data_IF_135764242788
#
_entry.id   IF_135764242788
#
_cell.length_a   1.000
_cell.length_b   1.000
_cell.length_c   1.000
_cell.angle_alpha   90.00
_cell.angle_beta   90.00
_cell.angle_gamma   90.00
#
_symmetry.space_group_name_H-M   'P 1'
#
loop_
_entity.id
_entity.type
_entity.pdbx_description
1 polymer ?
#
# COMPACT_ATOMS: atom_id res chain seq x y z
N UNK A 1 8.11 -29.90 -31.35
CA UNK A 1 8.37 -30.97 -30.86
C UNK A 1 9.86 -30.10 -30.43
N UNK A 2 9.92 -29.78 -29.50
CA UNK A 2 11.60 -29.19 -29.01
C UNK A 2 10.99 -29.21 -27.00
N UNK A 3 11.15 -29.76 -26.18
CA UNK A 3 11.43 -30.28 -24.85
C UNK A 3 12.83 -28.93 -24.09
N UNK A 4 12.24 -28.27 -23.45
CA UNK A 4 13.44 -27.09 -22.77
C UNK A 4 14.04 -27.90 -21.34
N UNK A 5 15.10 -28.37 -21.19
CA UNK A 5 15.79 -29.09 -20.19
C UNK A 5 15.75 -27.42 -18.69
N UNK A 6 15.13 -28.02 -17.58
CA UNK A 6 15.68 -26.56 -16.70
C UNK A 6 17.04 -27.61 -15.99
N UNK A 7 17.76 -26.58 -16.02
CA UNK A 7 19.14 -26.83 -14.87
C UNK A 7 18.36 -26.55 -13.81
N UNK A 8 18.56 -27.58 -12.65
CA UNK A 8 18.53 -26.91 -11.14
C UNK A 8 19.83 -26.93 -11.08
N UNK A 9 20.44 -25.59 -10.09
CA UNK A 9 21.90 -25.35 -10.05
C UNK A 9 21.76 -25.37 -8.37
N UNK A 10 22.39 -26.63 -7.69
CA UNK A 10 22.78 -26.44 -6.21
C UNK A 10 23.69 -26.00 -5.53
N UNK A 11 23.53 -24.93 -4.92
CA UNK A 11 24.83 -24.28 -4.43
C UNK A 11 24.67 -25.06 -2.75
N UNK A 12 26.15 -25.34 -2.59
CA UNK A 12 26.24 -25.80 -1.28
C UNK A 12 27.39 -24.58 -0.91
N UNK A 13 26.83 -24.14 0.34
CA UNK A 13 27.63 -23.45 0.94
C UNK A 13 28.30 -23.51 2.58
N UNK A 14 29.81 -23.90 2.21
CA UNK A 14 30.16 -24.73 3.46
C UNK A 14 30.43 -23.70 4.53
N UNK A 15 30.04 -24.29 5.61
CA UNK A 15 30.37 -23.93 7.22
C UNK A 15 31.07 -23.57 7.48
N UNK A 16 32.15 -22.74 7.90
CA UNK A 16 33.81 -22.22 8.33
C UNK A 16 33.44 -21.96 10.19
N UNK A 17 33.89 -22.25 11.25
CA UNK A 17 33.89 -21.95 12.08
C UNK A 17 35.38 -21.93 12.51
N UNK A 18 35.18 -20.42 12.57
CA UNK A 18 36.53 -20.25 13.39
C UNK A 18 36.11 -19.69 15.54
N UNK A 19 37.22 -19.99 16.00
CA UNK A 19 37.55 -20.23 17.58
C UNK A 19 37.41 -18.63 18.15
N UNK A 20 37.07 -18.88 19.42
CA UNK A 20 37.47 -17.62 20.39
C UNK A 20 38.23 -16.62 20.33
N UNK A 21 38.47 -15.71 20.44
CA UNK A 21 38.84 -14.56 21.67
C UNK A 21 37.95 -13.64 22.45
N UNK A 22 38.54 -14.62 24.06
CA UNK A 22 38.09 -13.83 25.02
C UNK A 22 38.66 -12.79 25.51
N UNK A 23 38.31 -11.32 25.36
CA UNK A 23 38.65 -10.20 26.13
C UNK A 23 37.80 -9.86 27.24
N UNK A 24 38.06 -9.81 28.22
CA UNK A 24 37.75 -9.08 29.68
C UNK A 24 37.38 -7.84 29.54
N UNK A 25 36.05 -6.94 30.03
CA UNK A 25 36.25 -5.69 30.52
C UNK A 25 35.40 -4.68 30.04
N UNK A 26 34.28 -4.25 30.12
CA UNK A 26 33.86 -3.21 30.67
C UNK A 26 31.87 -3.54 30.82
N UNK A 27 31.32 -3.49 32.41
CA UNK A 27 29.97 -3.48 32.33
C UNK A 27 29.66 -1.81 32.31
N UNK A 28 29.07 -1.84 31.11
CA UNK A 28 27.82 -0.93 31.18
C UNK A 28 27.55 0.08 29.59
N UNK A 29 26.40 -1.10 29.19
CA UNK A 29 25.25 -0.72 28.36
C UNK A 29 23.96 -1.67 28.63
N UNK A 30 23.28 -1.59 29.52
CA UNK A 30 21.74 -2.23 29.18
C UNK A 30 20.97 -1.62 28.30
N UNK A 31 21.34 -1.99 27.00
CA UNK A 31 20.41 -1.20 26.16
C UNK A 31 19.06 -2.47 26.44
N UNK A 32 18.13 -1.64 27.06
CA UNK A 32 16.59 -1.86 27.20
C UNK A 32 16.30 -1.82 25.81
N UNK A 33 16.47 -3.03 25.00
CA UNK A 33 15.61 -3.74 24.16
C UNK A 33 14.45 -3.59 24.34
N UNK A 34 13.91 -3.02 24.86
CA UNK A 34 12.33 -3.09 24.75
C UNK A 34 11.67 -3.93 23.85
N UNK A 35 11.87 -5.43 24.30
CA UNK A 35 10.90 -6.15 23.35
C UNK A 35 9.68 -6.10 23.29
N UNK A 36 9.04 -5.27 22.68
CA UNK A 36 7.56 -5.10 22.66
C UNK A 36 7.26 -6.25 21.95
N UNK A 37 6.60 -7.05 22.56
CA UNK A 37 6.23 -8.15 21.97
C UNK A 37 5.66 -8.30 20.78
N UNK A 38 6.00 -9.09 19.33
CA UNK A 38 4.97 -8.73 18.37
C UNK A 38 3.41 -8.74 18.86
N UNK A 39 2.94 -7.32 18.38
CA UNK A 39 1.72 -7.03 18.34
C UNK A 39 1.47 -8.06 17.45
N UNK A 40 0.19 -9.06 17.52
CA UNK A 40 -0.70 -9.61 17.03
C UNK A 40 -1.79 -8.88 15.39
N UNK A 41 -0.83 -8.30 14.87
CA UNK A 41 -1.55 -6.78 13.79
C UNK A 41 -2.54 -7.58 13.45
N UNK A 42 -4.21 -7.58 14.29
CA UNK A 42 -4.79 -8.06 13.11
C UNK A 42 -5.96 -7.40 11.97
N UNK A 43 -5.81 -7.70 10.80
CA UNK A 43 -6.67 -6.98 10.00
C UNK A 43 -7.79 -6.54 10.16
N UNK A 44 -7.51 -5.11 9.78
CA UNK A 44 -8.82 -3.96 9.83
C UNK A 44 -9.44 -3.74 8.67
N UNK A 45 -10.58 -3.91 8.16
CA UNK A 45 -10.66 -4.09 6.76
C UNK A 45 -12.02 -3.11 6.94
N UNK A 46 -12.17 -2.14 5.58
CA UNK A 46 -12.93 -0.66 5.27
C UNK A 46 -13.84 -0.81 4.07
N UNK A 47 -15.02 -0.78 4.02
CA UNK A 47 -15.83 -0.44 2.86
C UNK A 47 -16.34 0.62 2.78
N UNK A 48 -16.05 1.23 1.75
CA UNK A 48 -16.74 2.44 1.30
C UNK A 48 -18.03 2.31 0.66
N UNK A 49 -18.08 1.13 -0.32
CA UNK A 49 -19.39 0.82 -0.98
C UNK A 49 -19.47 -0.38 -0.70
N UNK A 50 -20.16 -1.19 0.47
CA UNK A 50 -20.50 -2.64 0.83
C UNK A 50 -20.82 -3.33 -0.09
N UNK A 51 -21.92 -2.68 -0.94
CA UNK A 51 -22.59 -3.71 -1.88
C UNK A 51 -21.77 -4.06 -2.68
N UNK A 52 -20.92 -3.09 -3.72
CA UNK A 52 -20.48 -3.10 -4.73
C UNK A 52 -19.28 -4.14 -4.02
N UNK A 53 -18.67 -3.83 -3.23
CA UNK A 53 -17.23 -4.24 -2.51
C UNK A 53 -17.63 -5.44 -2.48
N UNK A 54 -18.97 -6.49 -2.00
CA UNK A 54 -19.21 -7.56 -1.85
C UNK A 54 -19.83 -8.35 -3.09
N UNK A 55 -20.33 -7.52 -4.09
CA UNK A 55 -20.83 -8.34 -5.59
C UNK A 55 -19.51 -8.24 -6.53
N UNK A 56 -18.48 -7.27 -6.69
CA UNK A 56 -17.28 -7.75 -7.33
C UNK A 56 -16.08 -8.55 -6.71
N UNK A 57 -16.29 -8.50 -5.03
CA UNK A 57 -15.33 -9.81 -4.54
C UNK A 57 -14.03 -8.99 -3.67
N UNK A 58 -13.98 -7.72 -3.47
CA UNK A 58 -12.76 -7.28 -3.14
C UNK A 58 -13.79 -6.41 -1.29
N UNK A 59 -12.21 -5.30 -1.30
CA UNK A 59 -12.58 -4.56 -0.09
C UNK A 59 -11.67 -3.09 -0.18
N UNK A 60 -12.50 -2.11 0.12
CA UNK A 60 -11.52 -0.74 -0.29
C UNK A 60 -10.61 -0.70 0.47
N UNK A 61 -10.43 -0.81 1.67
CA UNK A 61 -9.13 -1.19 2.25
C UNK A 61 -8.73 -2.07 3.72
N UNK A 62 -7.49 -2.05 3.68
CA UNK A 62 -7.12 -3.37 4.80
C UNK A 62 -5.98 -2.46 5.27
N UNK A 63 -6.31 -2.15 6.89
CA UNK A 63 -5.38 -2.01 8.07
C UNK A 63 -4.29 -3.10 8.73
N UNK A 64 -2.81 -3.11 8.87
CA UNK A 64 -2.23 -4.16 9.48
C UNK A 64 -1.30 -3.15 10.04
N UNK A 65 -1.45 -3.30 11.88
CA UNK A 65 -0.59 -2.09 12.22
C UNK A 65 -0.54 -0.73 11.94
N UNK A 66 0.61 -0.05 11.60
CA UNK A 66 0.62 0.68 10.98
C UNK A 66 0.77 1.15 9.13
N UNK A 67 0.11 -0.26 8.44
CA UNK A 67 0.07 -0.31 7.09
C UNK A 67 -1.14 0.04 6.71
N UNK A 68 -1.83 1.17 5.50
CA UNK A 68 -2.64 1.19 5.08
C UNK A 68 -2.57 0.67 3.60
N UNK A 69 -3.51 -0.12 3.40
CA UNK A 69 -3.56 -0.69 1.57
C UNK A 69 -4.74 -0.32 1.67
N UNK A 70 -4.74 0.66 -0.17
CA UNK A 70 -6.02 0.89 -0.39
C UNK A 70 -6.28 0.28 -1.88
N UNK A 71 -7.49 -0.43 -1.99
CA UNK A 71 -7.68 -0.84 -3.61
C UNK A 71 -7.39 -0.04 -4.81
N UNK A 72 -7.99 1.16 -4.48
CA UNK A 72 -8.04 2.12 -5.18
C UNK A 72 -9.23 3.11 -5.69
N UNK A 73 -9.61 3.74 -6.16
CA UNK A 73 -10.71 4.80 -6.28
C UNK A 73 -10.87 4.97 -7.67
N UNK A 74 -12.64 4.57 -8.00
CA UNK A 74 -12.73 5.01 -9.67
C UNK A 74 -13.97 6.33 -9.68
N UNK A 75 -13.98 7.40 -10.56
CA UNK A 75 -15.34 7.91 -10.60
C UNK A 75 -16.61 7.16 -10.42
N UNK A 76 -17.40 7.05 -9.87
CA UNK A 76 -18.56 6.13 -9.54
C UNK A 76 -18.98 6.34 -8.30
N UNK A 77 -20.74 6.42 -8.35
CA UNK A 77 -21.55 6.49 -7.49
C UNK A 77 -21.55 5.41 -6.79
N UNK A 78 -22.79 5.11 -5.70
CA UNK A 78 -22.73 3.75 -4.63
C UNK A 78 -23.27 3.15 -5.20
N UNK A 79 -24.01 2.91 -6.11
CA UNK A 79 -24.71 2.00 -7.22
C UNK A 79 -23.39 1.02 -8.94
N UNK A 80 -22.18 1.88 -8.31
CA UNK A 80 -21.26 1.60 -9.47
C UNK A 80 -21.60 2.22 -10.72
N UNK A 81 -22.42 2.99 -10.97
CA UNK A 81 -22.44 4.20 -12.24
C UNK A 81 -21.14 5.24 -12.37
N UNK A 82 -20.92 5.21 -13.20
CA UNK A 82 -19.60 5.92 -13.50
C UNK A 82 -20.25 7.55 -13.75
N UNK A 83 -19.49 8.42 -13.19
CA UNK A 83 -19.97 9.49 -12.76
C UNK A 83 -18.89 10.37 -13.47
N UNK A 84 -19.23 11.40 -14.22
CA UNK A 84 -18.51 12.69 -14.77
C UNK A 84 -17.81 11.68 -16.01
N UNK A 85 -18.28 10.99 -17.09
CA UNK A 85 -17.61 10.18 -18.22
C UNK A 85 -17.07 11.68 -19.10
N UNK A 86 -16.05 11.50 -19.29
CA UNK A 86 -15.38 12.45 -20.57
C UNK A 86 -14.53 13.55 -19.33
N UNK A 87 -14.79 13.80 -18.61
CA UNK A 87 -14.38 14.96 -17.70
C UNK A 87 -13.23 14.33 -16.58
N UNK A 88 -12.10 13.94 -17.50
CA UNK A 88 -11.05 13.65 -16.48
C UNK A 88 -10.61 14.38 -15.47
N UNK A 89 -11.20 16.02 -14.85
CA UNK A 89 -10.70 16.75 -13.98
C UNK A 89 -11.81 16.51 -12.59
N UNK A 90 -13.13 16.23 -13.45
CA UNK A 90 -14.00 15.52 -12.28
C UNK A 90 -13.82 14.79 -11.89
N UNK A 91 -13.47 13.45 -13.15
CA UNK A 91 -13.07 12.56 -12.20
C UNK A 91 -12.15 12.28 -11.18
N UNK A 92 -10.90 12.70 -11.28
CA UNK A 92 -9.86 13.20 -10.89
C UNK A 92 -10.58 13.34 -8.98
N UNK A 93 -10.98 14.93 -8.99
CA UNK A 93 -11.72 15.30 -7.89
C UNK A 93 -12.82 14.22 -6.96
N UNK A 94 -13.66 13.49 -7.97
CA UNK A 94 -14.01 12.03 -7.05
C UNK A 94 -13.22 10.93 -6.72
N UNK A 95 -12.14 10.44 -7.31
CA UNK A 95 -11.41 9.41 -6.73
C UNK A 95 -10.63 9.69 -5.23
N UNK A 96 -9.95 11.25 -5.70
CA UNK A 96 -9.14 12.02 -4.51
C UNK A 96 -10.09 11.98 -3.36
N UNK A 97 -11.56 12.50 -3.42
CA UNK A 97 -12.73 12.66 -2.45
C UNK A 97 -12.73 10.97 -1.79
N UNK A 98 -12.59 9.75 -2.62
CA UNK A 98 -13.16 8.73 -1.70
C UNK A 98 -11.76 8.02 -1.33
N UNK A 99 -10.82 8.84 -1.87
CA UNK A 99 -9.48 8.85 -1.05
C UNK A 99 -9.00 8.81 0.00
N UNK A 100 -9.72 10.58 0.51
CA UNK A 100 -10.03 11.18 1.59
C UNK A 100 -10.61 10.83 2.47
N UNK A 101 -11.81 10.21 2.25
CA UNK A 101 -12.93 9.17 3.40
C UNK A 101 -12.29 7.90 3.99
N UNK A 102 -11.62 7.45 3.08
CA UNK A 102 -10.75 6.22 2.94
C UNK A 102 -9.85 6.17 4.32
N UNK A 103 -8.89 7.34 4.21
CA UNK A 103 -7.60 7.67 4.86
C UNK A 103 -8.35 8.77 5.94
N UNK A 104 -9.37 9.19 5.87
CA UNK A 104 -10.06 10.03 7.82
C UNK A 104 -10.48 8.73 8.28
N UNK A 105 -11.11 7.57 7.43
CA UNK A 105 -11.38 6.92 8.47
C UNK A 105 -10.91 6.46 9.67
N UNK A 106 -9.35 5.97 9.39
CA UNK A 106 -8.00 5.40 10.07
C UNK A 106 -7.27 6.90 10.48
N UNK A 107 -7.86 7.78 10.07
CA UNK A 107 -6.91 8.63 11.11
C UNK A 107 -5.72 9.05 10.19
N UNK A 108 -5.42 9.01 8.83
CA UNK A 108 -4.49 9.64 8.23
C UNK A 108 -4.56 11.06 7.35
N UNK A 109 -3.69 11.51 6.75
CA UNK A 109 -3.91 12.42 5.52
C UNK A 109 -3.34 12.12 4.44
N UNK A 110 -3.29 12.75 3.49
CA UNK A 110 -2.60 12.90 2.26
C UNK A 110 -1.14 13.16 2.55
N UNK A 111 -0.49 13.57 3.59
CA UNK A 111 0.78 13.49 4.25
C UNK A 111 1.29 12.25 4.59
N UNK A 112 0.54 11.52 4.51
CA UNK A 112 0.91 10.20 5.07
C UNK A 112 1.05 8.77 3.85
N UNK A 113 0.74 9.15 2.86
CA UNK A 113 0.82 8.43 1.70
C UNK A 113 2.26 8.51 1.19
N UNK A 114 2.56 7.41 1.23
CA UNK A 114 4.24 7.07 0.56
C UNK A 114 3.97 6.21 -0.94
N UNK A 115 2.73 5.81 -1.54
CA UNK A 115 3.04 5.27 -2.81
C UNK A 115 1.70 5.74 -2.91
N UNK A 116 1.49 6.29 -4.59
CA UNK A 116 0.04 5.85 -5.53
C UNK A 116 0.71 5.93 -6.89
N UNK A 117 -0.16 4.56 -6.98
CA UNK A 117 -0.67 4.38 -8.93
C UNK A 117 -1.38 5.08 -9.69
N UNK A 118 -1.55 5.56 -10.75
CA UNK A 118 -2.38 6.28 -11.37
C UNK A 118 -2.89 5.42 -12.89
N UNK A 119 -3.72 4.92 -12.76
CA UNK A 119 -4.35 4.38 -13.79
C UNK A 119 -4.86 4.94 -14.87
N UNK A 120 -4.91 5.55 -16.27
CA UNK A 120 -5.48 6.33 -17.27
C UNK A 120 -5.38 5.59 -18.94
N UNK A 121 -6.30 6.31 -19.05
CA UNK A 121 -6.94 5.73 -20.71
C UNK A 121 -6.24 6.78 -21.83
N UNK A 122 -6.12 8.48 -21.47
CA UNK A 122 -5.63 9.71 -21.68
C UNK A 122 -4.44 10.20 -20.66
N UNK A 123 -3.29 10.09 -20.69
CA UNK A 123 -2.22 10.89 -20.16
C UNK A 123 -2.44 12.05 -20.82
N UNK A 124 -2.41 12.61 -21.86
CA UNK A 124 -2.83 13.58 -22.13
C UNK A 124 -3.62 14.51 -21.57
N UNK A 125 -4.84 14.08 -21.48
CA UNK A 125 -5.92 14.85 -20.31
C UNK A 125 -5.82 14.49 -18.82
N UNK A 126 -5.01 13.52 -18.89
CA UNK A 126 -4.22 13.60 -17.27
C UNK A 126 -3.22 14.52 -17.10
N UNK A 127 -2.63 15.25 -17.65
CA UNK A 127 -1.40 16.04 -17.43
C UNK A 127 -2.19 17.06 -17.57
N UNK A 128 -3.33 17.83 -18.57
CA UNK A 128 -3.66 19.08 -18.46
C UNK A 128 -4.28 19.47 -16.81
N UNK A 129 -5.17 18.12 -16.27
CA UNK A 129 -5.35 18.33 -14.82
C UNK A 129 -4.43 18.19 -13.66
N UNK A 130 -3.27 18.04 -14.04
CA UNK A 130 -2.09 17.09 -12.99
C UNK A 130 -2.37 18.26 -11.82
N UNK A 131 -2.43 19.43 -12.27
CA UNK A 131 -2.21 20.53 -11.00
C UNK A 131 -3.05 20.35 -9.64
N UNK A 132 -4.41 19.59 -9.98
CA UNK A 132 -5.13 19.68 -9.05
C UNK A 132 -4.41 18.29 -7.62
N UNK A 133 -4.15 17.38 -8.40
CA UNK A 133 -2.81 16.33 -7.88
C UNK A 133 -1.43 17.13 -7.18
N UNK A 134 -1.41 17.86 -7.54
CA UNK A 134 -0.06 18.76 -6.80
C UNK A 134 -0.40 19.97 -5.69
N UNK A 135 -1.81 19.80 -5.81
CA UNK A 135 -2.12 20.84 -4.72
C UNK A 135 -2.89 20.01 -3.26
N UNK A 136 -2.63 18.97 -3.53
CA UNK A 136 -2.93 17.60 -2.90
C UNK A 136 -2.05 17.78 -1.90
N UNK A 137 -0.74 16.80 -2.62
CA UNK A 137 0.59 16.37 -2.11
C UNK A 137 1.56 18.09 -1.62
N UNK A 138 1.71 17.98 -0.67
CA UNK A 138 2.68 19.44 -0.46
C UNK A 138 4.12 19.09 -0.01
#
# INVERSE_FOLDING_TARGET
>A
MTKSLLTASLFIIGLSILSACSNAGDPKATANIDSKAPATDTAEYFNLRPKLEKEYGYTHAVRIGDDLKISGAVSMDDNGVIVAPGNMEQQMKNCYSDLEKILNHYGFTYDDVVAENVYTTSMADFIKVSGFRSSIYK
#
